data_IF_508350244608
#
_entry.id   IF_508350244608
#
_cell.length_a   1.000
_cell.length_b   1.000
_cell.length_c   1.000
_cell.angle_alpha   90.00
_cell.angle_beta   90.00
_cell.angle_gamma   90.00
#
_symmetry.space_group_name_H-M   'P 1'
#
loop_
_entity.id
_entity.type
_entity.pdbx_description
1 polymer ?
#
# COMPACT_ATOMS: atom_id res chain seq x y z
N UNK A 1 -4.88 19.49 -19.89
CA UNK A 1 -5.19 18.55 -18.87
C UNK A 1 -4.02 17.44 -18.83
N UNK A 2 -3.01 17.02 -19.37
CA UNK A 2 -1.79 15.90 -19.14
C UNK A 2 -0.95 17.01 -17.64
N UNK A 3 -0.64 17.94 -18.72
CA UNK A 3 0.14 18.74 -17.84
C UNK A 3 -0.69 18.84 -15.92
N UNK A 4 -1.94 19.33 -15.93
CA UNK A 4 -2.74 19.50 -14.59
C UNK A 4 -2.24 17.96 -13.98
N UNK A 5 -2.78 16.89 -14.42
CA UNK A 5 -2.55 15.67 -13.88
C UNK A 5 -1.14 15.40 -13.13
N UNK A 6 -0.05 15.71 -14.41
CA UNK A 6 1.00 15.69 -13.54
C UNK A 6 1.41 16.16 -12.70
N UNK A 7 0.93 17.81 -12.44
CA UNK A 7 0.71 18.61 -11.65
C UNK A 7 0.48 18.25 -10.02
N UNK A 8 -1.04 18.11 -10.43
CA UNK A 8 -1.64 16.98 -9.23
C UNK A 8 -0.50 16.02 -8.57
N UNK A 9 -0.17 14.75 -9.46
CA UNK A 9 0.36 13.57 -8.96
C UNK A 9 1.77 14.49 -8.25
N UNK A 10 3.10 15.46 -9.12
CA UNK A 10 3.94 15.72 -8.18
C UNK A 10 3.50 16.56 -6.60
N UNK A 11 2.39 17.64 -6.67
CA UNK A 11 1.95 17.50 -5.80
C UNK A 11 1.08 16.66 -3.87
N UNK A 12 1.13 15.57 -4.26
CA UNK A 12 -0.16 14.87 -3.80
C UNK A 12 1.53 14.00 -3.55
N UNK A 13 2.50 13.44 -4.66
CA UNK A 13 3.85 12.89 -3.94
C UNK A 13 4.87 14.03 -3.25
N UNK A 14 4.95 14.87 -3.31
CA UNK A 14 5.51 15.80 -2.48
C UNK A 14 5.02 16.17 -0.67
N UNK A 15 3.56 16.19 -0.97
CA UNK A 15 3.04 16.14 0.39
C UNK A 15 2.66 15.23 1.07
N UNK A 16 2.74 13.65 0.47
CA UNK A 16 3.36 12.75 0.78
C UNK A 16 4.70 12.59 1.71
N UNK A 17 5.55 12.82 1.22
CA UNK A 17 7.41 13.02 1.39
C UNK A 17 7.50 14.26 2.50
N UNK A 18 6.58 15.20 2.70
CA UNK A 18 6.74 16.36 3.61
C UNK A 18 6.35 15.82 5.31
N UNK A 19 5.30 15.10 5.06
CA UNK A 19 4.66 14.59 6.26
C UNK A 19 6.02 13.69 6.92
N UNK A 20 6.86 12.93 7.07
CA UNK A 20 7.61 12.04 7.55
C UNK A 20 8.73 13.47 8.27
N UNK A 21 9.25 14.37 7.41
CA UNK A 21 10.01 16.02 7.81
C UNK A 21 9.35 15.95 9.36
N UNK A 22 7.99 16.48 9.11
CA UNK A 22 6.98 16.95 10.51
C UNK A 22 7.42 15.74 11.04
N UNK A 23 6.97 14.87 11.63
CA UNK A 23 7.31 13.74 12.42
C UNK A 23 8.44 13.55 13.47
N UNK A 24 9.47 13.53 12.60
CA UNK A 24 10.80 13.48 13.10
C UNK A 24 11.22 14.92 13.95
N UNK A 25 10.57 15.95 14.05
CA UNK A 25 10.64 17.11 14.86
C UNK A 25 9.73 17.22 16.22
N UNK A 26 9.29 15.96 16.51
CA UNK A 26 8.76 15.79 17.53
C UNK A 26 9.83 15.06 18.58
N UNK A 27 10.34 14.37 18.05
CA UNK A 27 11.44 13.89 19.05
C UNK A 27 12.60 14.42 19.78
N UNK A 28 12.26 15.01 20.69
CA UNK A 28 12.90 16.22 21.07
C UNK A 28 14.64 15.28 21.27
N UNK A 29 15.51 16.87 21.36
CA UNK A 29 16.63 16.43 21.08
C UNK A 29 17.17 15.47 22.06
N UNK A 30 17.27 14.31 22.27
CA UNK A 30 17.89 13.15 23.03
C UNK A 30 17.97 12.33 22.44
N UNK A 31 19.20 11.78 21.41
CA UNK A 31 19.91 11.00 20.50
C UNK A 31 19.43 9.50 20.77
N UNK A 32 17.95 8.95 21.53
CA UNK A 32 18.33 7.59 21.17
C UNK A 32 17.07 7.39 19.97
N UNK A 33 17.72 6.60 18.94
CA UNK A 33 16.90 6.01 17.63
C UNK A 33 15.73 5.55 18.29
N UNK A 34 14.36 5.47 17.41
CA UNK A 34 13.49 4.65 18.33
C UNK A 34 13.17 3.47 17.06
N UNK A 35 13.75 2.51 17.68
CA UNK A 35 14.09 1.40 16.55
C UNK A 35 12.97 0.91 16.48
N UNK A 36 11.72 0.79 17.24
CA UNK A 36 10.39 0.53 16.83
C UNK A 36 9.40 0.63 16.22
N UNK A 37 9.84 2.75 16.38
CA UNK A 37 9.25 3.24 14.64
C UNK A 37 9.57 2.86 13.48
N UNK A 38 11.34 2.35 13.66
CA UNK A 38 11.91 2.32 12.33
C UNK A 38 11.47 1.04 11.91
N UNK A 39 11.26 0.06 12.77
CA UNK A 39 11.12 -1.35 12.37
C UNK A 39 9.44 -1.69 11.89
N UNK A 40 8.87 -0.53 12.39
CA UNK A 40 7.04 -0.60 11.94
C UNK A 40 7.27 -0.49 11.20
N UNK A 41 7.74 1.10 10.34
CA UNK A 41 8.08 1.66 9.19
C UNK A 41 8.55 0.35 8.25
N UNK A 42 9.86 -0.08 8.40
CA UNK A 42 10.26 -1.01 7.28
C UNK A 42 9.36 -2.47 7.06
N UNK A 43 8.14 -3.17 8.56
CA UNK A 43 7.48 -4.04 8.31
C UNK A 43 6.32 -3.69 7.50
N UNK A 44 5.73 -2.47 7.79
CA UNK A 44 4.74 -2.24 7.38
C UNK A 44 4.52 -1.80 5.40
N UNK A 45 6.08 -1.16 5.47
CA UNK A 45 6.47 -0.62 3.70
C UNK A 45 6.68 -2.25 3.28
N UNK A 46 7.21 -3.45 4.01
CA UNK A 46 7.62 -4.83 2.76
C UNK A 46 6.24 -5.72 2.92
N UNK A 47 5.18 -5.57 3.93
CA UNK A 47 3.98 -6.33 3.89
C UNK A 47 3.24 -5.64 2.55
N UNK A 48 3.05 -4.08 2.29
CA UNK A 48 2.37 -3.73 1.22
C UNK A 48 2.81 -3.44 -0.27
N UNK A 49 4.09 -3.68 -0.08
CA UNK A 49 5.34 -4.03 -1.50
C UNK A 49 4.98 -5.24 -1.77
N UNK A 50 5.00 -6.55 -0.83
CA UNK A 50 4.81 -7.60 -1.33
C UNK A 50 3.47 -8.26 -1.52
N UNK A 51 2.49 -7.59 -0.87
CA UNK A 51 1.12 -7.36 -1.15
C UNK A 51 0.24 -6.74 -2.55
N UNK A 52 1.11 -5.46 -2.85
CA UNK A 52 1.10 -5.31 -3.96
C UNK A 52 1.95 -5.69 -5.35
N UNK A 53 2.53 -6.33 -5.29
CA UNK A 53 2.95 -7.70 -6.08
C UNK A 53 1.84 -8.45 -6.25
N UNK A 54 1.40 -9.51 -5.43
CA UNK A 54 -0.07 -10.29 -5.30
C UNK A 54 -0.61 -9.89 -6.20
N UNK A 55 -1.55 -8.25 -5.74
CA UNK A 55 -2.37 -7.59 -6.13
C UNK A 55 -1.66 -7.65 -7.88
N UNK A 56 -1.32 -7.28 -8.42
CA UNK A 56 -0.68 -7.13 -9.49
C UNK A 56 -0.40 -8.32 -10.44
N UNK A 57 -0.27 -9.77 -9.86
CA UNK A 57 -0.29 -10.84 -10.56
C UNK A 57 -1.96 -11.57 -10.73
N UNK A 58 -2.58 -10.95 -9.48
CA UNK A 58 -4.22 -11.54 -9.79
C UNK A 58 -4.95 -10.55 -10.63
N UNK A 59 -4.63 -9.25 -10.65
CA UNK A 59 -5.37 -8.13 -12.09
C UNK A 59 -4.76 -8.55 -12.95
N UNK A 60 -3.49 -8.84 -13.63
CA UNK A 60 -2.88 -9.30 -14.51
C UNK A 60 -3.70 -11.05 -14.83
N UNK A 61 -3.52 -11.40 -14.49
CA UNK A 61 -4.35 -13.05 -14.95
C UNK A 61 -5.82 -12.37 -14.78
N UNK A 62 -6.22 -12.00 -14.19
CA UNK A 62 -7.78 -11.62 -14.25
C UNK A 62 -8.11 -10.64 -15.75
N UNK A 63 -7.10 -9.55 -16.45
CA UNK A 63 -7.11 -9.28 -17.29
C UNK A 63 -6.93 -10.00 -18.41
N UNK A 64 -5.77 -11.09 -18.64
CA UNK A 64 -5.44 -12.32 -19.34
C UNK A 64 -6.93 -13.31 -19.73
N UNK A 65 -7.65 -13.64 -18.47
CA UNK A 65 -8.23 -14.48 -18.52
C UNK A 65 -9.73 -13.78 -19.37
N UNK A 66 -10.07 -12.53 -18.82
CA UNK A 66 -11.28 -11.49 -19.80
C UNK A 66 -10.80 -11.23 -21.53
N UNK A 67 -9.34 -11.45 -21.68
CA UNK A 67 -9.40 -10.98 -22.82
C UNK A 67 -9.36 -12.26 -23.96
N UNK A 68 -9.51 -13.52 -23.51
CA UNK A 68 -9.26 -14.55 -23.38
C UNK A 68 -10.85 -15.40 -23.88
N UNK A 69 -11.64 -15.52 -22.57
CA UNK A 69 -13.06 -15.41 -22.57
C UNK A 69 -13.43 -14.66 -21.79
N UNK A 70 -14.13 -13.28 -23.14
CA UNK A 70 -15.27 -12.53 -21.74
C UNK A 70 -16.28 -12.36 -21.80
N UNK A 71 -17.22 -13.63 -22.17
CA UNK A 71 -18.19 -14.33 -21.49
C UNK A 71 -18.24 -14.54 -20.22
N UNK A 72 -17.26 -15.48 -19.52
CA UNK A 72 -16.47 -15.33 -18.40
C UNK A 72 -16.04 -14.52 -17.23
N UNK A 73 -16.79 -13.26 -17.42
CA UNK A 73 -16.71 -12.02 -16.91
C UNK A 73 -17.14 -12.19 -15.76
N UNK A 74 -18.38 -12.49 -15.52
CA UNK A 74 -18.90 -12.26 -13.73
C UNK A 74 -18.21 -13.04 -12.99
N UNK A 75 -17.52 -14.65 -13.11
CA UNK A 75 -17.05 -15.16 -12.43
C UNK A 75 -15.62 -14.77 -12.18
N UNK A 76 -15.05 -13.92 -13.15
CA UNK A 76 -13.87 -13.74 -13.32
C UNK A 76 -13.70 -12.51 -12.16
N UNK A 77 -14.59 -11.43 -12.19
CA UNK A 77 -14.60 -10.16 -11.23
C UNK A 77 -14.98 -10.81 -10.31
N UNK A 78 -15.76 -11.39 -9.59
CA UNK A 78 -16.21 -12.29 -7.97
C UNK A 78 -14.44 -12.59 -7.97
N UNK A 79 -13.67 -13.63 -8.01
CA UNK A 79 -12.64 -14.40 -7.95
C UNK A 79 -11.23 -12.62 -8.10
N UNK A 80 -11.59 -11.91 -8.70
CA UNK A 80 -10.60 -11.18 -8.50
C UNK A 80 -10.75 -9.65 -7.34
N UNK A 81 -12.03 -9.78 -7.15
CA UNK A 81 -12.20 -9.21 -6.34
C UNK A 81 -12.12 -9.18 -5.00
N UNK A 82 -12.76 -11.05 -5.11
CA UNK A 82 -11.96 -11.40 -3.54
C UNK A 82 -10.77 -11.78 -3.40
N UNK A 83 -10.01 -11.90 -4.27
CA UNK A 83 -8.33 -12.04 -4.29
C UNK A 83 -7.42 -10.37 -3.45
N UNK A 84 -7.83 -9.59 -4.15
CA UNK A 84 -7.58 -7.68 -4.20
C UNK A 84 -8.11 -7.57 -2.17
N UNK A 85 -9.68 -8.44 -1.91
CA UNK A 85 -9.50 -8.02 -1.15
C UNK A 85 -8.87 -8.44 0.29
N UNK A 86 -8.59 -9.94 -0.25
CA UNK A 86 -7.93 -10.80 1.03
C UNK A 86 -6.51 -10.65 0.78
N UNK A 87 -5.78 -10.08 0.22
CA UNK A 87 -4.42 -9.70 -0.16
C UNK A 87 -4.40 -8.32 0.72
N UNK A 88 -5.08 -7.61 0.64
CA UNK A 88 -5.61 -6.13 1.29
C UNK A 88 -5.48 -6.25 3.09
N UNK A 89 -6.35 -7.16 3.49
CA UNK A 89 -6.87 -7.63 4.83
C UNK A 89 -5.31 -7.91 5.53
N UNK A 90 -4.74 -8.37 4.72
CA UNK A 90 -3.51 -9.19 5.59
C UNK A 90 -2.32 -7.63 5.72
N UNK A 91 -2.18 -6.60 5.02
CA UNK A 91 -1.39 -5.26 4.72
C UNK A 91 -1.99 -4.69 6.18
N UNK A 92 -3.87 -4.75 5.94
CA UNK A 92 -4.58 -4.13 7.19
C UNK A 92 -4.18 -4.88 8.82
N UNK A 93 -4.21 -6.01 8.80
CA UNK A 93 -3.46 -7.16 9.73
C UNK A 93 -2.42 -6.54 9.99
N UNK A 94 -1.57 -6.35 9.81
CA UNK A 94 -0.15 -5.96 9.67
C UNK A 94 -0.33 -4.40 10.29
N UNK A 95 -0.71 -3.34 9.89
CA UNK A 95 -1.02 -2.18 10.42
C UNK A 95 -1.55 -2.30 11.55
N UNK A 96 -2.74 -3.06 12.00
CA UNK A 96 -3.18 -3.12 13.26
C UNK A 96 -2.41 -3.73 14.77
N UNK A 97 -1.58 -4.48 13.73
CA UNK A 97 -0.80 -5.38 14.78
C UNK A 97 0.69 -4.17 15.15
N UNK A 98 0.71 -2.97 14.25
CA UNK A 98 1.71 -2.34 14.73
C UNK A 98 1.22 -1.44 15.45
N UNK A 99 0.23 -0.79 14.94
CA UNK A 99 -0.80 -0.16 16.18
C UNK A 99 -0.47 -0.57 17.65
N UNK A 100 -1.31 -1.67 17.84
CA UNK A 100 -1.48 -2.08 19.00
C UNK A 100 0.19 -2.68 20.28
N UNK A 101 0.88 -2.50 18.89
CA UNK A 101 2.25 -2.89 19.77
C UNK A 101 3.64 -1.37 19.59
N UNK A 102 3.04 -0.28 18.85
CA UNK A 102 4.07 0.84 19.34
C UNK A 102 2.81 2.15 19.95
N UNK A 103 1.86 1.61 19.85
CA UNK A 103 0.72 2.71 21.00
C UNK A 103 1.23 2.38 22.20
#
# INVERSE_FOLDING_TARGET
>A
MRKLVMLMFMMVMASVMAVPASAQGATGAGGTTNWVALTSGFAIALAAGLAALGQGKVAGAACDSLGRNPAARPGIMVALILGLAFIESLVLFTLVIIFVKVA
#
